data_IF_471681967968
#
_entry.id   IF_471681967968
#
_cell.length_a   1.000
_cell.length_b   1.000
_cell.length_c   1.000
_cell.angle_alpha   90.00
_cell.angle_beta   90.00
_cell.angle_gamma   90.00
#
_symmetry.space_group_name_H-M   'P 1'
#
loop_
_entity.id
_entity.type
_entity.pdbx_description
1 polymer ?
#
# COMPACT_ATOMS: atom_id res chain seq x y z
N UNK A 1 9.34 -1.62 -13.77
CA UNK A 1 9.12 -2.79 -12.76
C UNK A 1 10.61 -2.65 -12.63
N UNK A 2 11.96 -2.59 -12.94
CA UNK A 2 12.98 -2.66 -13.11
C UNK A 2 13.40 -1.34 -12.22
N UNK A 3 12.94 0.29 -11.50
CA UNK A 3 12.95 0.71 -10.93
C UNK A 3 12.62 0.47 -9.79
N UNK A 4 12.08 -0.24 -9.14
CA UNK A 4 11.59 -0.48 -7.86
C UNK A 4 12.53 -1.71 -7.31
N UNK A 5 12.85 -2.48 -8.60
CA UNK A 5 14.29 -3.33 -7.77
C UNK A 5 15.37 -2.89 -7.69
N UNK A 6 15.67 -1.66 -7.83
CA UNK A 6 17.34 -0.82 -8.13
C UNK A 6 17.02 -0.37 -6.72
N UNK A 7 16.12 -0.08 -5.45
CA UNK A 7 15.86 0.13 -4.38
C UNK A 7 17.18 -0.51 -3.68
N UNK A 8 18.02 0.05 -2.09
CA UNK A 8 18.71 -0.08 -1.57
C UNK A 8 18.26 -1.05 -0.85
N UNK A 9 18.61 -2.06 -0.61
CA UNK A 9 18.86 -3.07 1.09
C UNK A 9 19.75 -3.69 1.66
N UNK A 10 19.65 -3.75 2.71
CA UNK A 10 21.09 -4.24 3.93
C UNK A 10 21.46 -5.60 3.24
N UNK A 11 22.83 -6.10 3.10
CA UNK A 11 23.35 -7.35 2.79
C UNK A 11 21.92 -7.97 1.38
N UNK A 12 21.59 -6.75 0.36
CA UNK A 12 20.95 -7.36 -0.49
C UNK A 12 19.77 -7.94 -0.67
N UNK A 13 19.15 -8.04 0.72
CA UNK A 13 18.00 -8.95 1.18
C UNK A 13 16.26 -9.23 0.12
N UNK A 14 16.67 -7.80 -0.41
CA UNK A 14 15.69 -7.83 -1.59
C UNK A 14 14.17 -7.97 -1.14
N UNK A 15 13.29 -7.47 -0.41
CA UNK A 15 12.81 -7.98 0.89
C UNK A 15 10.97 -7.61 0.66
N UNK A 16 10.65 -7.18 -0.71
CA UNK A 16 9.66 -6.81 -1.30
C UNK A 16 8.99 -7.54 -1.99
N UNK A 17 8.02 -8.10 -2.21
CA UNK A 17 7.52 -8.77 -3.33
C UNK A 17 5.96 -7.42 -3.91
N UNK A 18 5.89 -7.82 -4.71
CA UNK A 18 4.73 -7.03 -5.87
C UNK A 18 3.77 -8.23 -6.41
N UNK A 19 2.32 -7.99 -5.85
CA UNK A 19 1.49 -9.04 -5.91
C UNK A 19 0.15 -7.62 -6.84
N UNK A 20 -0.14 -7.83 -8.13
CA UNK A 20 -0.95 -7.08 -9.15
C UNK A 20 -2.04 -8.01 -9.08
N UNK A 21 -2.79 -7.50 -8.76
CA UNK A 21 -4.05 -7.71 -8.45
C UNK A 21 -5.28 -7.59 -9.42
N UNK A 22 -5.29 -9.22 -10.56
CA UNK A 22 -6.54 -8.93 -11.26
C UNK A 22 -8.08 -8.81 -10.81
N UNK A 23 -8.91 -8.42 -11.80
CA UNK A 23 -9.95 -8.23 -11.22
C UNK A 23 -10.77 -9.12 -10.46
N UNK A 24 -10.62 -10.87 -10.83
CA UNK A 24 -11.33 -11.93 -10.04
C UNK A 24 -10.45 -11.55 -8.83
N UNK A 25 -9.47 -11.13 -8.58
CA UNK A 25 -9.19 -11.38 -7.13
C UNK A 25 -9.35 -10.10 -6.17
N UNK A 26 -9.50 -9.15 -6.82
CA UNK A 26 -10.26 -7.82 -5.72
C UNK A 26 -11.79 -7.85 -6.01
N UNK A 27 -12.79 -9.05 -7.08
CA UNK A 27 -13.86 -9.24 -6.33
C UNK A 27 -13.80 -9.89 -4.97
N UNK A 28 -12.80 -11.12 -5.02
CA UNK A 28 -12.81 -12.11 -3.94
C UNK A 28 -12.46 -10.84 -2.57
N UNK A 29 -12.51 -9.77 -2.77
CA UNK A 29 -11.97 -9.08 -1.67
C UNK A 29 -13.28 -8.41 -0.93
N UNK A 30 -14.17 -8.41 -2.11
CA UNK A 30 -15.55 -7.67 -1.64
C UNK A 30 -15.85 -7.88 -0.32
N UNK A 31 -16.36 -8.92 0.26
CA UNK A 31 -16.60 -9.03 1.51
C UNK A 31 -15.69 -8.99 2.70
N UNK A 32 -14.49 -8.48 2.63
CA UNK A 32 -13.35 -8.64 3.74
C UNK A 32 -13.74 -6.26 3.72
N UNK A 33 -13.83 -6.15 2.86
CA UNK A 33 -14.23 -4.80 2.44
C UNK A 33 -14.57 -4.34 2.94
N UNK A 34 -16.25 -4.81 2.96
CA UNK A 34 -17.56 -4.61 3.44
C UNK A 34 -17.75 -4.72 4.69
N UNK A 35 -16.82 -5.93 5.37
CA UNK A 35 -17.11 -6.26 6.94
C UNK A 35 -16.38 -4.77 7.10
N UNK A 36 -14.91 -4.74 6.88
CA UNK A 36 -13.89 -3.73 7.80
C UNK A 36 -14.89 -2.40 7.63
N UNK A 37 -15.42 -1.96 6.79
CA UNK A 37 -16.21 -0.60 6.28
C UNK A 37 -17.08 -0.46 7.32
N UNK A 38 -18.34 -1.72 7.64
CA UNK A 38 -18.88 -1.52 8.67
C UNK A 38 -18.59 -1.33 9.53
N UNK A 39 -17.07 -1.96 10.52
CA UNK A 39 -16.86 -2.01 11.61
C UNK A 39 -16.28 -0.26 11.66
N UNK A 40 -15.51 0.21 10.96
CA UNK A 40 -15.20 1.51 10.66
C UNK A 40 -16.63 2.56 10.85
N UNK A 41 -17.06 2.17 10.11
CA UNK A 41 -18.72 3.45 10.35
C UNK A 41 -19.28 2.96 11.35
N UNK A 42 -19.36 1.68 12.05
CA UNK A 42 -19.95 2.03 13.83
C UNK A 42 -19.08 2.87 14.52
N UNK A 43 -17.66 2.78 14.26
CA UNK A 43 -16.90 3.00 15.15
C UNK A 43 -16.90 4.58 14.97
N UNK A 44 -17.34 5.07 14.11
CA UNK A 44 -17.39 6.79 13.85
C UNK A 44 -18.56 6.83 13.88
N UNK A 45 -19.96 6.43 14.22
CA UNK A 45 -21.37 6.44 14.63
C UNK A 45 -21.49 6.97 13.13
N UNK A 46 -21.17 6.59 11.97
CA UNK A 46 -21.73 7.16 11.00
C UNK A 46 -23.24 6.37 10.16
N UNK A 47 -24.12 7.54 9.62
CA UNK A 47 -25.33 7.53 9.51
C UNK A 47 -25.20 7.05 8.07
N UNK A 48 -24.47 6.84 7.30
CA UNK A 48 -24.34 6.11 5.37
C UNK A 48 -23.32 5.29 5.57
N UNK A 49 -23.59 3.97 6.49
CA UNK A 49 -23.12 2.99 6.44
C UNK A 49 -22.84 2.11 4.85
N UNK A 50 -24.38 2.06 4.14
CA UNK A 50 -24.30 1.73 3.19
C UNK A 50 -23.32 2.49 1.90
N UNK A 51 -23.70 3.42 2.27
CA UNK A 51 -22.31 4.47 0.94
C UNK A 51 -20.83 4.36 1.50
N UNK A 52 -20.50 3.94 2.86
CA UNK A 52 -19.63 3.77 3.33
C UNK A 52 -18.73 2.80 2.80
N UNK A 53 -19.58 1.78 2.62
CA UNK A 53 -19.40 0.14 2.17
C UNK A 53 -18.95 0.28 0.93
N UNK A 54 -19.71 1.17 -0.23
CA UNK A 54 -19.65 1.39 -1.36
C UNK A 54 -18.53 2.13 -2.28
N UNK A 55 -18.32 3.31 -0.87
CA UNK A 55 -16.77 3.70 -1.55
C UNK A 55 -15.90 3.41 -0.89
N UNK A 56 -15.70 2.41 0.01
CA UNK A 56 -15.09 1.09 0.06
C UNK A 56 -14.22 0.45 -1.16
N UNK A 57 -15.14 -0.19 -1.39
CA UNK A 57 -15.47 -1.31 -2.49
C UNK A 57 -14.94 -0.67 -3.77
N UNK A 58 -15.59 0.50 -4.39
CA UNK A 58 -15.06 1.40 -5.48
C UNK A 58 -13.30 1.60 -5.35
N UNK A 59 -12.75 1.85 -3.85
CA UNK A 59 -11.41 2.14 -3.82
C UNK A 59 -10.63 1.20 -4.09
N UNK A 60 -11.13 0.01 -4.72
CA UNK A 60 -10.63 -1.45 -4.72
C UNK A 60 -10.65 -1.80 -6.21
N UNK A 61 -11.85 -1.88 -6.79
CA UNK A 61 -12.41 -2.04 -7.71
C UNK A 61 -11.70 -1.16 -8.88
N UNK A 62 -12.49 0.15 -8.89
CA UNK A 62 -12.12 1.25 -9.59
C UNK A 62 -10.48 1.44 -10.41
N UNK A 63 -9.83 1.52 -9.44
CA UNK A 63 -8.33 1.49 -9.90
C UNK A 63 -7.74 0.72 -11.36
N UNK A 64 -7.58 1.14 -12.17
CA UNK A 64 -6.76 0.45 -13.30
C UNK A 64 -6.01 -0.49 -13.04
N UNK A 65 -4.60 0.02 -12.41
CA UNK A 65 -4.07 -1.21 -11.43
C UNK A 65 -4.08 -1.27 -10.56
N UNK A 66 -3.96 -2.26 -9.58
CA UNK A 66 -3.92 -2.49 -8.05
C UNK A 66 -2.70 -3.44 -7.35
N UNK A 67 -1.73 -3.10 -6.94
CA UNK A 67 -1.02 -3.52 -6.59
C UNK A 67 -0.85 -3.64 -4.77
N UNK A 68 -0.62 -5.12 -4.09
CA UNK A 68 -0.15 -5.49 -2.87
C UNK A 68 1.37 -5.43 -2.91
N UNK A 69 1.56 -4.64 -1.89
CA UNK A 69 3.46 -4.53 -1.65
C UNK A 69 3.41 -5.23 0.23
N UNK A 70 4.09 -5.99 -0.04
CA UNK A 70 4.51 -6.96 0.98
C UNK A 70 6.38 -6.80 1.10
N UNK A 71 6.56 -6.84 2.85
CA UNK A 71 7.88 -6.25 3.29
C UNK A 71 8.02 -8.38 3.84
N UNK A 72 9.01 -8.27 3.87
CA UNK A 72 9.56 -9.88 4.45
C UNK A 72 9.31 -9.73 5.77
N UNK A 73 9.42 -10.84 6.59
CA UNK A 73 8.87 -10.41 8.09
C UNK A 73 10.80 -10.85 8.56
N UNK A 74 11.44 -10.77 9.69
CA UNK A 74 12.50 -11.41 10.23
C UNK A 74 11.84 -11.59 12.22
N UNK A 75 11.19 -12.33 12.58
CA UNK A 75 10.10 -12.28 13.16
C UNK A 75 11.41 -12.92 14.44
N UNK A 76 12.83 -12.91 14.47
CA UNK A 76 13.79 -13.38 15.73
C UNK A 76 14.72 -11.98 15.72
N UNK A 77 14.73 -10.77 14.40
CA UNK A 77 15.50 -10.29 14.14
C UNK A 77 14.70 -8.75 14.23
N UNK A 78 14.04 -8.10 14.52
CA UNK A 78 13.34 -6.69 15.04
C UNK A 78 14.29 -5.58 14.12
N UNK A 79 15.03 -5.29 14.10
CA UNK A 79 16.19 -4.70 13.70
C UNK A 79 16.29 -4.93 12.13
N UNK A 80 16.50 -5.95 11.85
CA UNK A 80 16.37 -6.55 10.52
C UNK A 80 15.29 -6.11 9.86
N UNK A 81 13.89 -6.57 10.46
CA UNK A 81 12.44 -6.69 9.86
C UNK A 81 12.26 -5.04 9.99
N UNK A 82 13.04 -3.98 10.46
CA UNK A 82 12.60 -2.68 9.68
C UNK A 82 13.76 -2.33 9.22
N UNK A 83 14.83 -2.65 9.06
CA UNK A 83 15.60 -1.98 7.96
C UNK A 83 15.03 -2.56 6.39
N UNK A 84 14.45 -4.05 6.35
CA UNK A 84 13.12 -4.99 5.54
C UNK A 84 12.53 -3.79 4.78
N UNK A 85 11.27 -3.78 6.32
CA UNK A 85 10.61 -2.76 5.41
C UNK A 85 10.71 -1.23 5.30
N UNK A 86 11.75 -0.78 5.21
CA UNK A 86 12.53 0.34 4.98
C UNK A 86 12.86 0.31 3.75
N UNK A 87 13.56 -0.67 3.35
CA UNK A 87 14.16 -1.41 2.08
C UNK A 87 12.77 -1.26 0.53
N UNK A 88 11.98 -2.09 1.33
CA UNK A 88 10.53 -2.30 0.58
C UNK A 88 9.66 -0.97 0.31
N UNK A 89 9.55 -0.04 1.42
CA UNK A 89 9.45 1.45 1.32
C UNK A 89 10.03 2.19 0.09
N UNK A 90 10.96 1.90 -0.01
CA UNK A 90 11.97 2.28 -0.91
C UNK A 90 11.71 1.98 -2.34
N UNK A 91 11.78 0.76 -2.72
CA UNK A 91 11.11 -0.05 -3.91
C UNK A 91 9.54 0.09 -4.24
N UNK A 92 8.95 0.75 -3.44
CA UNK A 92 7.82 0.78 -3.52
C UNK A 92 8.08 2.73 -4.20
N UNK A 93 8.35 3.24 -3.73
CA UNK A 93 8.77 4.66 -3.76
C UNK A 93 8.97 5.11 -5.13
N UNK A 94 10.10 4.25 -5.38
CA UNK A 94 10.58 4.50 -6.81
C UNK A 94 10.12 3.54 -7.93
N UNK A 95 9.04 2.77 -7.85
CA UNK A 95 7.81 2.71 -8.75
C UNK A 95 6.74 3.51 -8.73
N UNK A 96 6.77 4.23 -7.26
CA UNK A 96 5.56 5.14 -7.68
C UNK A 96 6.32 6.58 -8.19
N UNK A 97 7.48 6.72 -8.56
CA UNK A 97 7.97 7.96 -9.26
C UNK A 97 8.35 7.60 -10.61
N UNK A 98 8.29 6.49 -10.87
CA UNK A 98 8.58 5.52 -11.98
C UNK A 98 7.15 5.76 -12.94
N UNK A 99 5.80 4.90 -11.86
CA UNK A 99 5.05 5.30 -12.70
C UNK A 99 4.50 7.45 -13.27
N UNK A 100 4.72 7.46 -11.95
CA UNK A 100 4.56 9.34 -12.39
C UNK A 100 5.34 10.21 -13.37
N UNK A 101 6.53 9.71 -13.37
CA UNK A 101 7.46 9.82 -15.05
C UNK A 101 6.92 9.54 -15.99
N UNK A 102 5.89 8.13 -16.01
CA UNK A 102 5.05 8.31 -17.43
C UNK A 102 3.67 8.46 -17.57
N UNK A 103 3.57 10.00 -16.75
CA UNK A 103 2.03 10.62 -16.28
C UNK A 103 0.96 9.31 -15.48
N UNK A 104 1.86 8.49 -15.00
CA UNK A 104 0.49 7.33 -14.29
C UNK A 104 0.74 8.16 -12.36
N UNK A 105 -0.56 8.52 -12.21
CA UNK A 105 -0.89 8.58 -11.22
C UNK A 105 -1.10 7.66 -10.33
N UNK A 106 -0.58 7.57 -8.61
CA UNK A 106 -0.12 6.69 -8.20
C UNK A 106 -0.79 6.85 -6.76
N UNK A 107 -1.60 6.27 -5.85
CA UNK A 107 -1.37 6.32 -4.29
C UNK A 107 -1.38 5.28 -3.78
N UNK A 108 -0.10 5.20 -2.61
CA UNK A 108 0.33 4.08 -1.81
C UNK A 108 -1.00 4.41 -0.63
N UNK A 109 -1.51 3.63 -0.40
CA UNK A 109 -2.74 3.43 0.79
C UNK A 109 -2.68 2.25 1.72
N UNK A 110 -2.99 2.41 2.85
CA UNK A 110 -2.24 1.18 4.15
C UNK A 110 -4.42 1.52 4.25
N UNK A 111 -4.65 0.60 5.88
CA UNK A 111 -5.83 0.54 6.50
C UNK A 111 -5.65 -1.17 6.95
N UNK A 112 -6.93 -1.26 7.75
CA UNK A 112 -7.18 -2.64 8.42
C UNK A 112 -6.97 -3.41 7.27
N UNK A 113 -7.78 -3.55 5.75
CA UNK A 113 -7.50 -4.27 4.79
C UNK A 113 -5.66 -4.70 4.83
N UNK A 114 -4.94 -4.22 4.96
CA UNK A 114 -3.62 -4.68 4.83
C UNK A 114 -3.32 -5.80 6.19
N UNK A 115 -4.10 -5.70 7.19
CA UNK A 115 -3.49 -6.86 8.59
C UNK A 115 -4.50 -7.59 9.06
N UNK A 116 -5.68 -7.88 7.72
CA UNK A 116 -6.91 -8.69 7.71
C UNK A 116 -6.12 -10.02 7.81
N UNK A 117 -6.51 -11.18 8.43
CA UNK A 117 -5.94 -12.47 7.77
C UNK A 117 -6.48 -12.98 6.54
N UNK A 118 -8.09 -12.76 6.34
CA UNK A 118 -8.59 -13.15 5.29
C UNK A 118 -7.95 -12.34 4.14
N UNK A 119 -7.73 -11.48 3.89
CA UNK A 119 -6.94 -10.87 2.67
C UNK A 119 -5.67 -11.49 2.37
N UNK A 120 -4.62 -11.55 3.42
CA UNK A 120 -3.22 -12.66 3.41
C UNK A 120 -4.02 -13.92 2.51
N UNK A 121 -5.18 -14.60 3.21
CA UNK A 121 -5.53 -15.91 2.55
C UNK A 121 -5.71 -15.64 1.20
N UNK A 122 -6.47 -15.07 0.71
CA UNK A 122 -7.22 -14.11 -0.65
C UNK A 122 -5.73 -14.09 -1.36
N UNK A 123 -5.06 -13.44 -0.97
CA UNK A 123 -3.85 -12.65 -1.82
C UNK A 123 -2.37 -14.09 -1.64
N UNK A 124 -2.85 -15.24 -1.49
CA UNK A 124 -2.18 -16.61 -0.81
C UNK A 124 -0.62 -16.07 -0.76
N UNK A 125 -0.76 -15.02 0.37
CA UNK A 125 0.51 -14.51 1.44
C UNK A 125 0.60 -14.86 2.67
N UNK A 126 1.59 -15.64 2.90
CA UNK A 126 2.41 -16.13 4.25
C UNK A 126 2.28 -14.79 5.21
N UNK A 127 0.67 -14.54 6.03
CA UNK A 127 0.88 -13.42 7.45
C UNK A 127 2.39 -13.77 8.38
N UNK A 128 2.95 -15.19 8.32
CA UNK A 128 4.05 -15.03 9.05
C UNK A 128 5.29 -14.88 8.33
N UNK A 129 5.78 -15.13 7.32
CA UNK A 129 6.55 -14.81 6.22
C UNK A 129 6.53 -13.56 5.44
N UNK A 130 5.49 -12.81 5.62
CA UNK A 130 5.28 -11.13 5.26
C UNK A 130 4.82 -10.44 5.75
N UNK A 131 4.67 -8.86 5.45
CA UNK A 131 4.02 -7.98 6.06
C UNK A 131 3.23 -7.23 4.71
N UNK A 132 1.85 -7.18 4.55
CA UNK A 132 1.39 -6.39 3.67
C UNK A 132 1.83 -4.18 4.02
N UNK A 133 2.69 -4.04 3.38
CA UNK A 133 3.05 -2.93 3.98
C UNK A 133 2.10 -1.82 3.08
N UNK A 134 1.20 -2.36 1.97
CA UNK A 134 0.40 -1.25 1.66
C UNK A 134 -0.51 -1.48 0.22
N UNK A 135 -1.49 -0.88 -0.31
CA UNK A 135 -1.53 -1.21 -1.31
C UNK A 135 -1.59 0.11 -2.00
N UNK A 136 -1.20 -0.18 -3.10
CA UNK A 136 -0.67 1.07 -5.00
C UNK A 136 -1.61 0.84 -5.89
N UNK A 137 -2.57 2.17 -5.70
CA UNK A 137 -3.55 2.21 -6.70
C UNK A 137 -2.93 3.02 -7.79
N UNK A 138 -3.36 2.56 -8.85
CA UNK A 138 -2.39 3.80 -10.00
C UNK A 138 -3.66 3.90 -11.62
N UNK A 139 -2.97 4.80 -12.09
CA UNK A 139 -4.27 4.83 -13.59
C UNK A 139 -3.77 6.18 -13.73
N UNK A 140 -4.35 6.67 -14.91
CA UNK A 140 -4.12 7.72 -15.50
C UNK A 140 -5.13 8.88 -14.56
N UNK A 141 -4.57 10.07 -13.78
CA UNK A 141 -5.39 10.93 -13.02
C UNK A 141 -6.18 11.57 -13.94
N UNK A 142 -7.63 12.46 -14.39
CA UNK A 142 -8.31 12.93 -14.64
C UNK A 142 -8.01 14.48 -13.79
N UNK A 143 -7.41 14.65 -12.57
CA UNK A 143 -7.09 15.72 -12.29
C UNK A 143 -5.92 15.73 -11.54
N UNK A 144 -4.99 16.60 -11.67
CA UNK A 144 -3.42 16.42 -10.39
C UNK A 144 -3.78 17.45 -9.56
N UNK A 145 -4.32 17.00 -8.18
CA UNK A 145 -4.27 17.51 -6.63
C UNK A 145 -3.06 18.18 -6.38
N UNK A 146 -3.24 19.59 -6.05
CA UNK A 146 -1.59 20.23 -5.43
C UNK A 146 -2.05 20.21 -3.66
N UNK A 147 -0.89 19.58 -3.11
CA UNK A 147 -0.99 19.56 -1.90
C UNK A 147 0.42 20.61 -1.95
N UNK A 148 0.08 21.13 -0.77
CA UNK A 148 0.87 21.81 0.08
C UNK A 148 1.91 20.72 0.65
N UNK A 149 3.07 21.31 1.27
CA UNK A 149 4.12 20.55 1.46
C UNK A 149 4.86 21.71 2.11
N UNK A 150 5.78 20.91 3.45
CA UNK A 150 6.34 21.33 4.39
C UNK A 150 7.73 22.73 3.34
N UNK A 151 7.88 23.82 3.83
CA UNK A 151 9.68 24.07 3.05
C UNK A 151 10.15 23.64 3.36
N UNK A 152 11.39 23.06 2.88
CA UNK A 152 12.70 22.58 3.01
C UNK A 152 13.40 23.23 4.29
N UNK A 153 13.10 24.43 4.82
CA UNK A 153 13.60 25.11 5.92
C UNK A 153 12.83 24.57 7.03
N UNK A 154 12.04 23.98 7.13
CA UNK A 154 11.50 23.17 8.10
C UNK A 154 11.70 21.70 8.46
N UNK A 155 12.61 21.45 7.49
CA UNK A 155 12.91 19.91 7.77
C UNK A 155 14.12 19.38 7.69
N UNK A 156 15.07 20.79 7.34
CA UNK A 156 16.52 20.32 7.96
C UNK A 156 17.29 21.51 8.77
N UNK A 157 18.02 20.44 9.21
CA UNK A 157 18.59 21.78 10.66
C UNK A 157 20.08 21.29 10.27
N UNK A 158 20.73 22.35 10.11
CA UNK A 158 22.47 22.54 9.94
C UNK A 158 22.97 22.15 11.84
N UNK A 159 23.84 21.40 11.95
CA UNK A 159 24.27 21.61 12.74
C UNK A 159 26.43 22.09 12.57
N UNK A 160 26.50 23.05 12.91
CA UNK A 160 28.15 23.34 13.26
C UNK A 160 28.90 22.49 14.18
#
# INVERSE_FOLDING_TARGET
KRQASNAPSHKHTHPWKFYIMGVKVRERLIPVITRLAKIKSARLQSTTIDLDCQRAIKKILQPPILIAVSSKKSPDDKFREKEDYAASVCALHNMVLSLWDNGVGAQWSTGSITRDQQTYDILSIDSGAEEIIGFVKAGYPEKIRQVRKKPVEEIVTYLD
#
